data_IF_243981540787
#
_entry.id   IF_243981540787
#
_cell.length_a   1.000
_cell.length_b   1.000
_cell.length_c   1.000
_cell.angle_alpha   90.00
_cell.angle_beta   90.00
_cell.angle_gamma   90.00
#
_symmetry.space_group_name_H-M   'P 1'
#
loop_
_entity.id
_entity.type
_entity.pdbx_description
1 polymer ?
#
# COMPACT_ATOMS: atom_id res chain seq x y z
N UNK A 1 -20.37 -6.65 3.43
CA UNK A 1 -19.69 -5.58 4.37
C UNK A 1 -18.67 -5.13 3.49
N UNK A 2 -18.17 -4.18 2.46
CA UNK A 2 -17.07 -3.80 1.78
C UNK A 2 -16.23 -3.52 2.29
N UNK A 3 -14.66 -3.75 1.89
CA UNK A 3 -13.58 -3.27 2.40
C UNK A 3 -13.78 -2.11 2.03
N UNK A 4 -13.68 -0.76 2.21
CA UNK A 4 -12.95 0.32 1.80
C UNK A 4 -11.35 0.70 1.19
N UNK A 5 -11.42 0.73 0.13
CA UNK A 5 -9.97 0.85 0.01
C UNK A 5 -9.34 1.93 0.36
N UNK A 6 -8.38 1.52 0.30
CA UNK A 6 -7.18 2.64 1.68
C UNK A 6 -6.82 3.64 0.56
N UNK A 7 -7.12 4.44 0.98
CA UNK A 7 -6.35 5.72 0.36
C UNK A 7 -5.15 6.62 0.80
N UNK A 8 -3.22 6.23 1.05
CA UNK A 8 -2.71 7.09 1.40
C UNK A 8 -1.83 7.20 0.95
N UNK A 9 -1.46 8.06 1.38
CA UNK A 9 -0.32 9.57 0.90
C UNK A 9 1.09 9.02 1.67
N UNK A 10 1.69 8.93 0.80
CA UNK A 10 3.30 8.22 1.22
C UNK A 10 3.86 9.77 0.99
N UNK A 11 4.90 10.39 1.89
CA UNK A 11 5.85 11.35 1.71
C UNK A 11 7.24 10.69 1.20
N UNK A 12 8.28 10.45 0.65
CA UNK A 12 9.30 10.26 0.18
C UNK A 12 9.68 9.22 0.99
N UNK A 13 10.16 9.96 2.26
CA UNK A 13 10.65 9.17 3.82
C UNK A 13 9.77 8.04 3.64
N UNK A 14 8.39 8.18 4.18
CA UNK A 14 7.81 7.35 4.23
C UNK A 14 7.64 5.71 3.65
N UNK A 15 7.47 6.38 2.33
CA UNK A 15 8.00 4.94 1.11
C UNK A 15 8.86 4.45 1.16
N UNK A 16 10.15 5.09 1.19
CA UNK A 16 11.64 4.39 1.20
C UNK A 16 11.56 3.47 2.78
N UNK A 17 11.14 4.30 4.00
CA UNK A 17 11.12 3.48 5.05
C UNK A 17 10.33 2.21 4.94
N UNK A 18 9.21 2.54 4.29
CA UNK A 18 8.48 0.97 4.55
C UNK A 18 8.65 -0.14 3.30
N UNK A 19 9.23 0.35 2.18
CA UNK A 19 10.20 -0.27 1.55
C UNK A 19 11.73 -1.00 1.96
N UNK A 20 12.39 -0.22 2.16
CA UNK A 20 13.59 -0.36 2.56
C UNK A 20 13.89 -0.88 3.84
N UNK A 21 12.89 -0.79 5.01
CA UNK A 21 13.20 -0.66 6.64
C UNK A 21 11.92 -2.30 6.56
N UNK A 22 11.04 -2.17 6.02
CA UNK A 22 10.16 -3.48 6.29
C UNK A 22 9.87 -4.51 5.01
N UNK A 23 9.76 -4.01 3.42
CA UNK A 23 9.39 -4.48 2.50
C UNK A 23 10.41 -5.76 1.85
N UNK A 24 11.73 -5.12 1.47
CA UNK A 24 12.75 -5.95 1.28
C UNK A 24 13.62 -6.66 2.15
N UNK A 25 13.45 -6.39 3.41
CA UNK A 25 14.23 -7.45 4.54
C UNK A 25 13.65 -8.76 4.70
N UNK A 26 12.54 -8.43 4.07
CA UNK A 26 11.28 -9.79 4.55
C UNK A 26 11.31 -10.61 3.07
N UNK A 27 11.76 -9.85 2.14
CA UNK A 27 10.86 -10.31 0.81
C UNK A 27 12.22 -9.91 -0.39
N UNK A 28 13.34 -10.56 -0.05
CA UNK A 28 14.35 -10.42 -0.65
C UNK A 28 14.43 -10.45 -2.23
N UNK A 29 13.23 -11.32 -2.80
CA UNK A 29 13.04 -11.71 -4.38
C UNK A 29 11.82 -10.45 -4.71
N UNK A 30 11.40 -9.62 -3.59
CA UNK A 30 10.12 -8.39 -4.07
C UNK A 30 10.37 -7.56 -5.43
N UNK A 31 9.39 -8.44 -6.30
CA UNK A 31 8.99 -7.14 -7.88
C UNK A 31 7.63 -6.72 -7.73
N UNK A 32 7.88 -5.31 -8.57
CA UNK A 32 7.14 -5.43 -9.28
C UNK A 32 6.60 -5.85 -10.76
N UNK A 33 5.57 -6.77 -10.36
CA UNK A 33 5.10 -7.97 -11.73
C UNK A 33 4.85 -7.23 -12.95
N UNK A 34 4.02 -5.14 -12.41
CA UNK A 34 3.30 -4.69 -13.50
C UNK A 34 3.81 -3.61 -13.47
N UNK A 35 4.55 -2.31 -14.26
CA UNK A 35 4.07 -1.19 -14.09
C UNK A 35 3.40 -0.62 -15.92
N UNK A 36 2.69 0.39 -15.65
CA UNK A 36 2.16 1.00 -16.95
C UNK A 36 3.22 2.31 -17.09
N UNK A 37 3.71 2.38 -18.54
CA UNK A 37 4.74 3.66 -18.76
C UNK A 37 4.52 4.56 -17.77
N UNK A 38 3.12 5.09 -17.31
CA UNK A 38 3.44 6.56 -16.10
C UNK A 38 3.41 7.58 -16.53
N UNK A 39 3.04 8.38 -18.25
CA UNK A 39 3.19 9.56 -18.62
C UNK A 39 2.81 10.52 -17.81
N UNK A 40 3.74 11.56 -17.66
CA UNK A 40 3.61 13.20 -16.75
C UNK A 40 2.56 13.76 -17.74
N UNK A 41 1.50 14.07 -16.98
CA UNK A 41 0.48 15.02 -17.47
C UNK A 41 0.79 16.39 -17.40
N UNK A 42 0.60 17.51 -17.90
CA UNK A 42 0.82 18.76 -18.09
C UNK A 42 0.56 19.17 -16.83
N UNK A 43 -0.12 18.30 -15.57
CA UNK A 43 -0.44 19.01 -14.44
C UNK A 43 0.75 18.65 -13.19
N UNK A 44 1.72 17.86 -13.74
CA UNK A 44 3.20 17.40 -13.63
C UNK A 44 2.37 16.23 -12.44
N UNK A 45 1.58 15.33 -12.79
CA UNK A 45 1.39 13.98 -12.13
C UNK A 45 0.89 12.54 -13.48
N UNK A 46 1.82 12.01 -13.03
CA UNK A 46 1.52 10.22 -13.98
C UNK A 46 0.57 9.62 -13.09
N UNK A 47 -0.08 8.87 -13.69
CA UNK A 47 -0.59 7.60 -13.04
C UNK A 47 -0.07 6.61 -13.53
N UNK A 48 0.17 5.67 -12.42
CA UNK A 48 0.93 4.52 -12.50
C UNK A 48 -0.16 3.26 -11.79
N UNK A 49 -0.07 1.93 -12.79
CA UNK A 49 -1.02 1.05 -12.60
C UNK A 49 0.51 0.00 -11.99
N UNK A 50 0.62 -0.54 -11.31
CA UNK A 50 0.91 -1.72 -10.48
C UNK A 50 0.66 -2.58 -10.03
N UNK A 51 1.45 -3.53 -10.37
CA UNK A 51 1.21 -4.92 -9.07
C UNK A 51 2.54 -5.84 -8.45
N UNK A 52 2.35 -6.25 -7.57
CA UNK A 52 3.72 -6.98 -6.40
C UNK A 52 3.60 -8.39 -6.67
N UNK A 53 4.58 -9.14 -6.44
CA UNK A 53 4.80 -10.26 -5.67
C UNK A 53 5.99 -10.34 -5.01
N UNK A 54 6.24 -11.55 -4.74
CA UNK A 54 7.54 -11.81 -4.15
C UNK A 54 7.28 -13.19 -3.00
N UNK A 55 8.46 -13.62 -2.44
CA UNK A 55 8.38 -14.68 -0.99
C UNK A 55 8.46 -14.22 -0.10
N UNK A 56 7.74 -14.57 1.19
CA UNK A 56 8.16 -14.12 2.91
C UNK A 56 9.18 -15.58 3.34
N UNK A 57 10.84 -15.06 2.36
CA UNK A 57 11.95 -15.99 2.92
C UNK A 57 12.80 -15.31 4.09
N UNK A 58 12.63 -13.82 3.66
CA UNK A 58 14.29 -12.88 4.81
C UNK A 58 13.48 -13.24 5.96
N UNK A 59 13.54 -11.52 6.29
CA UNK A 59 13.44 -11.57 7.90
C UNK A 59 11.92 -11.13 8.36
N UNK A 60 11.54 -10.49 9.64
CA UNK A 60 10.29 -11.24 10.34
C UNK A 60 9.98 -9.57 9.34
N UNK A 61 8.79 -9.47 9.24
CA UNK A 61 7.99 -8.48 8.08
C UNK A 61 7.31 -7.75 9.34
N UNK A 62 7.59 -6.33 9.22
CA UNK A 62 7.06 -5.45 10.29
C UNK A 62 6.76 -4.29 9.47
N UNK A 63 5.02 -4.28 9.47
CA UNK A 63 4.44 -3.22 9.04
C UNK A 63 3.75 -2.55 10.25
N UNK A 64 3.78 -0.77 10.23
CA UNK A 64 3.32 -0.03 10.96
C UNK A 64 2.12 -0.46 11.42
N UNK A 65 1.61 -0.69 12.78
CA UNK A 65 0.19 -0.63 13.39
C UNK A 65 0.28 -2.55 13.22
N UNK A 66 0.53 -3.41 12.86
CA UNK A 66 -0.07 -4.87 12.84
C UNK A 66 1.35 -5.50 13.71
N UNK A 67 1.07 -6.79 14.13
CA UNK A 67 1.68 -7.24 14.52
C UNK A 67 2.91 -8.31 13.30
N UNK A 68 4.39 -7.77 13.96
CA UNK A 68 5.53 -8.87 13.42
C UNK A 68 4.65 -10.07 12.46
N UNK A 69 5.21 -10.24 11.33
CA UNK A 69 4.59 -11.73 10.78
C UNK A 69 6.41 -12.35 10.26
N UNK A 70 6.13 -13.52 11.18
CA UNK A 70 7.90 -14.02 11.06
C UNK A 70 8.02 -14.79 9.85
N UNK A 71 9.17 -15.35 9.01
CA UNK A 71 9.24 -16.11 7.73
C UNK A 71 8.33 -16.69 7.36
N UNK A 72 7.32 -16.76 6.64
CA UNK A 72 6.57 -17.97 5.89
C UNK A 72 6.90 -18.54 4.89
N UNK A 73 7.52 -18.17 4.49
CA UNK A 73 7.66 -19.20 2.79
C UNK A 73 6.50 -18.97 1.97
N UNK A 74 5.52 -18.42 2.33
CA UNK A 74 4.39 -17.69 1.32
C UNK A 74 5.10 -17.25 0.17
N UNK A 75 4.43 -17.06 -0.71
CA UNK A 75 4.21 -16.71 -1.58
C UNK A 75 3.24 -15.66 -2.27
N UNK A 76 3.14 -14.29 -2.41
CA UNK A 76 2.32 -13.58 -2.60
C UNK A 76 2.06 -12.77 -3.97
N UNK A 77 0.61 -12.68 -4.17
CA UNK A 77 0.61 -11.87 -6.05
C UNK A 77 -0.60 -10.80 -5.59
N UNK A 78 -0.28 -9.68 -5.72
CA UNK A 78 -1.03 -8.78 -5.24
C UNK A 78 -2.16 -8.30 -6.62
N UNK A 79 -3.23 -7.73 -6.19
CA UNK A 79 -3.80 -7.66 -7.59
C UNK A 79 -3.30 -5.82 -8.19
N UNK A 80 -3.17 -5.31 -8.87
CA UNK A 80 -3.12 -4.15 -9.68
C UNK A 80 -3.10 -2.62 -8.37
N UNK A 81 -2.32 -1.68 -8.50
CA UNK A 81 -2.58 -0.58 -7.48
C UNK A 81 -2.48 0.39 -8.30
N UNK A 82 -3.14 1.29 -8.24
CA UNK A 82 -3.35 2.41 -9.27
C UNK A 82 -2.55 3.71 -8.32
N UNK A 83 -1.32 4.31 -8.32
CA UNK A 83 -0.62 5.16 -7.86
C UNK A 83 -0.76 7.14 -8.74
N UNK A 84 -1.11 7.39 -7.96
CA UNK A 84 -1.00 9.01 -8.55
C UNK A 84 0.24 10.08 -7.91
N UNK A 85 1.14 9.58 -9.14
CA UNK A 85 2.75 10.25 -8.19
C UNK A 85 2.61 11.73 -8.73
N UNK A 86 3.08 12.63 -8.35
CA UNK A 86 3.95 13.76 -8.44
C UNK A 86 4.95 13.96 -8.76
N UNK A 87 5.01 14.67 -10.01
CA UNK A 87 6.58 15.22 -10.53
C UNK A 87 7.44 16.29 -10.05
N UNK A 88 8.35 16.69 -9.79
CA UNK A 88 8.47 18.27 -10.47
C UNK A 88 9.08 18.43 -11.67
N UNK A 89 9.78 19.44 -12.18
CA UNK A 89 10.18 19.90 -13.70
C UNK A 89 11.21 19.40 -13.55
N UNK A 90 12.25 18.47 -12.62
CA UNK A 90 13.20 17.67 -12.87
C UNK A 90 12.87 16.49 -12.76
N UNK A 91 11.59 15.50 -12.85
CA UNK A 91 11.09 14.08 -13.25
C UNK A 91 11.27 13.71 -11.88
N UNK A 92 11.59 14.51 -10.48
CA UNK A 92 11.65 13.66 -9.33
C UNK A 92 10.59 14.00 -8.60
N UNK A 93 10.91 12.35 -8.05
CA UNK A 93 9.12 12.20 -7.19
C UNK A 93 8.91 13.11 -6.10
N UNK A 94 7.98 14.07 -5.80
CA UNK A 94 7.49 14.60 -4.77
C UNK A 94 6.18 13.52 -3.56
N UNK A 95 5.64 13.45 -4.37
CA UNK A 95 4.07 12.80 -3.64
C UNK A 95 4.02 11.40 -4.33
N UNK A 96 3.27 10.25 -3.44
CA UNK A 96 2.56 9.19 -4.25
C UNK A 96 1.33 8.71 -3.28
N UNK A 97 0.43 9.39 -4.37
CA UNK A 97 -0.96 8.82 -3.71
C UNK A 97 -1.60 7.53 -4.30
N UNK A 98 -1.37 6.26 -2.77
CA UNK A 98 -2.42 5.12 -3.75
C UNK A 98 -3.18 5.32 -3.12
N UNK A 99 -4.34 5.12 -4.75
CA UNK A 99 -5.38 4.99 -4.73
C UNK A 99 -6.16 3.56 -4.35
N UNK A 100 -7.18 3.70 -3.94
CA UNK A 100 -8.42 2.52 -3.24
C UNK A 100 -8.27 1.37 -3.94
N UNK A 101 -7.42 -0.02 -3.74
CA UNK A 101 -7.86 -1.10 -4.76
C UNK A 101 -7.89 -2.06 -3.55
N UNK A 102 -8.79 -3.25 -3.67
CA UNK A 102 -8.79 -3.79 -3.07
C UNK A 102 -7.92 -5.28 -3.40
N UNK A 103 -6.88 -5.87 -2.59
CA UNK A 103 -6.11 -6.78 -2.67
C UNK A 103 -4.96 -6.36 -3.36
N UNK A 104 -4.71 -4.93 -2.90
CA UNK A 104 -3.56 -4.52 -3.07
C UNK A 104 -2.94 -3.83 -2.20
N UNK A 105 -1.66 -3.46 -2.18
CA UNK A 105 -0.63 -2.99 -1.12
C UNK A 105 -0.71 -3.64 0.11
N UNK A 106 0.77 -2.69 1.14
CA UNK A 106 0.65 -3.06 2.18
C UNK A 106 0.21 -3.91 3.15
N UNK A 107 -1.18 -3.78 3.23
CA UNK A 107 -2.04 -4.85 3.82
C UNK A 107 -2.83 -5.78 3.45
N UNK A 108 -2.83 -6.08 2.13
CA UNK A 108 -3.09 -7.23 1.43
C UNK A 108 -2.29 -8.14 1.50
N UNK A 109 -0.90 -7.49 1.18
CA UNK A 109 0.58 -8.30 0.74
C UNK A 109 0.51 -8.84 2.51
N UNK A 110 0.35 -8.62 3.93
CA UNK A 110 0.20 -8.84 4.99
C UNK A 110 -0.46 -9.92 5.15
N UNK A 111 -2.05 -9.84 5.18
CA UNK A 111 -2.92 -10.36 4.91
C UNK A 111 -2.97 -12.03 3.92
N UNK A 112 -1.92 -12.16 3.11
CA UNK A 112 -1.81 -13.10 1.94
C UNK A 112 -0.45 -13.79 2.37
N UNK A 113 0.49 -13.21 3.40
CA UNK A 113 1.57 -14.05 3.65
C UNK A 113 0.89 -14.66 5.51
N UNK A 114 -0.80 -14.21 5.68
CA UNK A 114 -1.24 -15.21 6.72
C UNK A 114 -1.04 -14.25 8.02
N UNK A 115 -0.86 -12.85 7.67
CA UNK A 115 -0.80 -11.87 9.26
C UNK A 115 -2.43 -11.86 9.37
N UNK A 116 -2.94 -11.75 10.46
CA UNK A 116 -4.09 -11.21 11.00
C UNK A 116 -4.48 -9.32 10.78
N UNK A 117 -5.47 -9.11 9.86
CA UNK A 117 -5.66 -7.47 9.91
C UNK A 117 -6.23 -7.27 11.63
N UNK A 118 -6.12 -5.85 12.19
CA UNK A 118 -6.89 -5.50 13.04
C UNK A 118 -8.53 -5.09 12.71
N UNK A 119 -9.63 -5.18 13.25
CA UNK A 119 -10.73 -5.05 12.49
C UNK A 119 -10.80 -3.49 12.15
N UNK A 120 -11.20 -2.67 11.26
CA UNK A 120 -10.87 -1.21 10.67
C UNK A 120 -11.71 -0.62 12.43
N UNK A 121 -10.90 0.70 12.68
CA UNK A 121 -11.65 1.22 14.32
C UNK A 121 -13.20 1.11 13.51
N UNK A 122 -13.84 1.12 14.56
CA UNK A 122 -15.49 0.94 13.92
C UNK A 122 -15.22 2.46 14.21
N UNK A 123 -16.16 3.01 13.04
CA UNK A 123 -16.36 4.44 12.97
C UNK A 123 -17.48 5.03 13.77
N UNK A 124 -16.87 6.02 14.82
CA UNK A 124 -17.74 6.28 15.44
C UNK A 124 -19.20 6.39 14.96
N UNK A 125 -20.31 5.41 15.91
CA UNK A 125 -21.72 6.02 15.53
C UNK A 125 -22.06 7.28 15.23
N UNK A 126 -22.38 7.74 14.10
CA UNK A 126 -23.19 9.17 13.93
C UNK A 126 -23.77 9.84 15.16
N UNK A 127 -23.25 10.63 15.45
CA UNK A 127 -24.22 11.53 17.10
C UNK A 127 -25.56 11.57 16.63
N UNK A 128 -26.58 11.18 17.65
CA UNK A 128 -27.48 11.47 17.34
C UNK A 128 -27.86 12.75 16.68
N UNK A 129 -28.25 12.93 15.30
CA UNK A 129 -28.83 14.10 14.69
C UNK A 129 -30.21 14.46 15.49
N UNK A 130 -29.91 15.44 16.36
CA UNK A 130 -31.59 15.67 17.34
C UNK A 130 -32.72 15.98 15.93
N UNK A 131 -33.73 15.16 16.07
CA UNK A 131 -34.37 15.47 14.95
C UNK A 131 -35.31 17.18 14.68
N UNK A 132 -35.15 17.76 13.82
CA UNK A 132 -35.18 19.28 13.68
C UNK A 132 -37.29 19.12 14.01
N UNK A 133 -37.18 20.19 14.70
CA UNK A 133 -38.89 20.71 14.36
C UNK A 133 -39.38 20.95 13.44
#
# INVERSE_FOLDING_TARGET
MGEMGYTRKFSKSDYIGLMAGCVWPAIPDFNWSEASNGEVADDGYCVVVVAATGHHTGTELRLPGLEPLPPSGKHFCLAEEVQKIKVDSQGRVKEILVLPNKGAGPRAMYAALGGKLPDPPQAAPPADIPPVP
#
